data_IF_712555084884
#
_entry.id   IF_712555084884
#
_cell.length_a   1.000
_cell.length_b   1.000
_cell.length_c   1.000
_cell.angle_alpha   90.00
_cell.angle_beta   90.00
_cell.angle_gamma   90.00
#
_symmetry.space_group_name_H-M   'P 1'
#
loop_
_entity.id
_entity.type
_entity.pdbx_description
1 polymer ?
#
# COMPACT_ATOMS: atom_id res chain seq x y z
N UNK A 1 5.89 -8.46 -13.63
CA UNK A 1 6.95 -7.63 -12.79
C UNK A 1 6.73 -8.17 -11.56
N UNK A 2 7.54 -8.39 -10.14
CA UNK A 2 7.16 -9.01 -8.72
C UNK A 2 7.74 -7.85 -7.94
N UNK A 3 6.02 -7.82 -7.45
CA UNK A 3 6.23 -6.71 -6.17
C UNK A 3 7.54 -6.37 -5.68
N UNK A 4 8.35 -6.72 -5.93
CA UNK A 4 10.22 -6.71 -5.01
C UNK A 4 10.98 -5.41 -4.69
N UNK A 5 10.65 -4.55 -5.62
CA UNK A 5 10.76 -3.10 -5.92
C UNK A 5 9.94 -2.09 -4.92
N UNK A 6 8.69 -2.40 -4.42
CA UNK A 6 7.78 -1.66 -3.93
C UNK A 6 8.22 -1.93 -2.61
N UNK A 7 8.90 -2.33 -1.91
CA UNK A 7 9.30 -2.25 -0.37
C UNK A 7 9.97 -1.26 -0.53
N UNK A 8 11.11 -1.79 -1.55
CA UNK A 8 12.56 -0.94 -1.30
C UNK A 8 12.10 0.28 -1.62
N UNK A 9 11.26 0.91 -2.78
CA UNK A 9 10.59 2.08 -2.83
C UNK A 9 9.74 3.14 -2.16
N UNK A 10 9.13 2.04 -0.81
CA UNK A 10 8.10 2.46 0.27
C UNK A 10 9.61 3.15 1.12
N UNK A 11 10.16 1.79 1.42
CA UNK A 11 11.35 1.81 2.77
C UNK A 11 12.67 3.15 2.54
N UNK A 12 12.74 3.27 1.45
CA UNK A 12 13.44 4.30 0.68
C UNK A 12 12.72 6.10 1.12
N UNK A 13 11.65 5.66 0.89
CA UNK A 13 10.83 7.20 0.86
C UNK A 13 10.29 7.24 2.40
N UNK A 14 10.04 6.39 2.96
CA UNK A 14 10.02 6.21 4.46
C UNK A 14 11.00 6.99 5.42
N UNK A 15 12.56 6.53 4.63
CA UNK A 15 13.68 7.14 5.72
C UNK A 15 13.82 8.33 5.06
N UNK A 16 13.44 8.68 3.73
CA UNK A 16 13.72 10.31 3.09
C UNK A 16 12.29 11.20 3.70
N UNK A 17 11.39 10.36 4.10
CA UNK A 17 10.12 10.76 4.42
C UNK A 17 9.35 10.37 5.74
N UNK A 18 9.76 10.58 7.06
CA UNK A 18 8.89 9.92 8.11
C UNK A 18 7.43 10.30 7.93
N UNK A 19 7.06 11.26 7.21
CA UNK A 19 5.37 11.27 7.23
C UNK A 19 4.68 10.71 6.05
N UNK A 20 5.61 10.36 5.53
CA UNK A 20 4.87 9.32 4.21
C UNK A 20 3.38 9.17 4.57
N UNK A 21 2.45 9.17 3.61
CA UNK A 21 0.88 9.14 3.53
C UNK A 21 0.86 8.17 2.20
N UNK A 22 0.46 6.59 2.86
CA UNK A 22 0.03 5.99 1.50
C UNK A 22 -1.10 5.74 1.04
N UNK A 23 -1.53 6.27 0.33
CA UNK A 23 -3.26 6.12 -0.16
C UNK A 23 -3.18 4.90 -1.35
N UNK A 24 -3.46 3.72 -0.71
CA UNK A 24 -3.94 2.45 -1.11
C UNK A 24 -5.53 2.71 -1.68
N UNK A 25 -5.62 2.96 -3.47
CA UNK A 25 -7.21 3.15 -3.77
C UNK A 25 -6.95 1.32 -4.41
N UNK A 26 -8.11 0.51 -4.32
CA UNK A 26 -8.80 0.08 -5.05
C UNK A 26 -9.32 -0.19 -6.46
N UNK A 27 -9.44 -0.75 -7.43
CA UNK A 27 -9.97 -0.18 -8.83
C UNK A 27 -11.44 -1.60 -8.26
N UNK A 28 -12.74 -1.21 -8.73
CA UNK A 28 -13.59 -1.71 -8.89
C UNK A 28 -13.89 -2.92 -8.80
N UNK A 29 -12.76 -3.82 -10.03
CA UNK A 29 -12.27 -4.61 -10.30
C UNK A 29 -11.20 -5.45 -9.44
N UNK A 30 -10.66 -4.94 -8.53
CA UNK A 30 -9.68 -5.34 -7.37
C UNK A 30 -10.42 -6.23 -6.44
N UNK A 31 -10.14 -7.74 -6.68
CA UNK A 31 -10.45 -8.96 -6.13
C UNK A 31 -10.58 -8.33 -3.80
N UNK A 32 -11.02 -8.37 -3.05
CA UNK A 32 -10.84 -8.16 -1.74
C UNK A 32 -9.43 -8.98 -1.13
N UNK A 33 -9.02 -9.97 -1.91
CA UNK A 33 -7.70 -10.65 -1.16
C UNK A 33 -6.91 -9.70 -1.96
N UNK A 34 -6.52 -9.30 -3.12
CA UNK A 34 -5.59 -8.43 -3.90
C UNK A 34 -5.42 -6.82 -2.73
N UNK A 35 -6.18 -6.90 -2.27
CA UNK A 35 -6.44 -5.39 -1.04
C UNK A 35 -5.70 -6.11 0.45
N UNK A 36 -6.03 -7.23 0.74
CA UNK A 36 -5.42 -7.34 1.88
C UNK A 36 -4.13 -7.95 1.62
N UNK A 37 -3.57 -8.62 0.45
CA UNK A 37 -2.11 -8.97 0.22
C UNK A 37 -1.15 -7.35 0.22
N UNK A 38 -2.15 -6.68 -0.75
CA UNK A 38 -0.83 -4.99 -0.63
C UNK A 38 -0.84 -4.42 0.42
N UNK A 39 -2.36 -4.60 1.56
CA UNK A 39 -2.02 -3.87 2.71
C UNK A 39 -0.92 -4.61 3.84
N UNK A 40 -0.80 -5.59 3.58
CA UNK A 40 0.03 -6.41 4.67
C UNK A 40 1.00 -6.64 4.16
N UNK A 41 1.88 -6.03 2.91
CA UNK A 41 3.01 -5.89 2.58
C UNK A 41 3.40 -4.28 2.83
N UNK A 42 2.12 -3.06 2.72
CA UNK A 42 2.50 -1.89 3.26
C UNK A 42 2.91 -1.95 4.73
N UNK A 43 2.13 -2.84 5.57
CA UNK A 43 2.36 -2.80 6.50
C UNK A 43 4.17 -3.20 6.92
N UNK A 44 4.29 -4.28 6.33
CA UNK A 44 5.77 -5.11 6.13
C UNK A 44 6.55 -4.05 5.83
N UNK A 45 6.18 -3.12 5.27
CA UNK A 45 7.59 -2.03 4.93
C UNK A 45 7.53 -0.83 5.29
N UNK A 46 6.36 -0.94 6.76
CA UNK A 46 7.03 -0.27 7.73
C UNK A 46 6.05 1.47 7.61
N UNK A 47 5.33 1.78 6.78
CA UNK A 47 4.51 2.83 6.33
C UNK A 47 3.53 2.42 7.67
N UNK A 48 3.74 3.74 8.05
CA UNK A 48 3.17 4.42 9.25
C UNK A 48 1.72 5.02 9.22
N UNK A 49 1.57 5.40 7.61
CA UNK A 49 0.45 6.36 7.51
C UNK A 49 -0.10 5.66 6.23
N UNK A 50 -0.75 4.56 6.13
CA UNK A 50 -1.70 3.79 5.46
C UNK A 50 -3.17 4.79 5.27
N UNK A 51 -3.67 5.54 4.21
CA UNK A 51 -4.89 5.32 3.86
C UNK A 51 -5.79 4.72 3.18
N UNK A 52 -6.97 4.03 3.58
CA UNK A 52 -7.38 2.99 2.49
C UNK A 52 -8.79 3.97 1.80
N UNK A 53 -9.05 4.05 0.34
CA UNK A 53 -9.79 4.35 -0.57
C UNK A 53 -10.53 3.03 -0.04
N UNK A 54 -11.95 3.26 0.33
CA UNK A 54 -12.83 2.52 0.23
C UNK A 54 -13.33 1.96 -1.48
N UNK A 55 -13.08 0.76 -2.35
CA UNK A 55 -13.69 1.12 -3.89
C UNK A 55 -15.43 1.24 -3.49
N UNK A 56 -15.56 2.29 -4.22
CA UNK A 56 -16.93 2.58 -5.02
C UNK A 56 -17.53 1.18 -5.37
N UNK A 57 -18.39 0.55 -4.40
CA UNK A 57 -18.88 -1.21 -5.13
C UNK A 57 -19.09 -1.50 -4.03
N UNK A 58 -20.44 -1.03 -2.82
CA UNK A 58 -21.03 -2.28 -2.11
C UNK A 58 -23.03 -2.13 -3.00
#
# INVERSE_FOLDING_TARGET
>A
MPFTDLRASIEQRLAANDKLIVSLKAERGATYRIFVEVLDELKLSGATRISIAEPEGG
#
